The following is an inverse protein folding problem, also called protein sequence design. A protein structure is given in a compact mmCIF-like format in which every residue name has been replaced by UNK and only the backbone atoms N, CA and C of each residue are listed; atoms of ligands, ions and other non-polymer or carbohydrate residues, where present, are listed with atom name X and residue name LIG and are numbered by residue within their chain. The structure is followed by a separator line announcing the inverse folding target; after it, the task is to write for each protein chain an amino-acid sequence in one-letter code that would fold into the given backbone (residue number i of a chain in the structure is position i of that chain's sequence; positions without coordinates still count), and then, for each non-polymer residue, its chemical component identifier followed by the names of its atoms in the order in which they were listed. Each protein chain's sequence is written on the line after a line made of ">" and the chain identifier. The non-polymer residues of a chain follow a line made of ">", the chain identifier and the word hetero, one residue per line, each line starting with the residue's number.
data_IF_480101230469
#
_entry.id   IF_480101230469
#
_cell.length_a   1.000
_cell.length_b   1.000
_cell.length_c   1.000
_cell.angle_alpha   90.00
_cell.angle_beta   90.00
_cell.angle_gamma   90.00
#
_symmetry.space_group_name_H-M   'P 1'
#
loop_
_entity.id
_entity.type
_entity.pdbx_description
1 polymer ?
#
# COMPACT_ATOMS: atom_id res chain seq x y z
N UNK A 1 2.66 15.09 -39.20
CA UNK A 1 3.46 14.74 -40.19
C UNK A 1 3.25 15.22 -41.02
N UNK A 2 1.79 15.67 -41.49
CA UNK A 2 2.04 16.70 -42.86
C UNK A 2 2.81 18.02 -42.97
N UNK A 3 2.58 18.47 -41.85
CA UNK A 3 3.77 19.81 -41.36
C UNK A 3 4.72 19.55 -41.24
N UNK A 4 5.75 18.24 -40.65
CA UNK A 4 6.65 18.22 -40.63
C UNK A 4 7.63 17.98 -42.10
N UNK A 5 6.76 17.15 -42.84
CA UNK A 5 7.36 17.19 -44.10
C UNK A 5 7.02 18.25 -44.95
N UNK A 6 6.59 19.30 -44.70
CA UNK A 6 6.05 20.26 -45.93
C UNK A 6 7.10 21.21 -45.22
N UNK A 7 7.31 21.37 -44.25
CA UNK A 7 8.65 21.72 -43.32
C UNK A 7 10.10 21.11 -43.69
N UNK A 8 10.27 20.24 -43.90
CA UNK A 8 11.59 19.34 -44.61
C UNK A 8 11.79 19.59 -46.15
N UNK A 9 10.36 19.77 -46.81
CA UNK A 9 10.53 19.13 -48.57
C UNK A 9 10.00 20.87 -48.88
N UNK A 10 10.52 21.19 -50.22
CA UNK A 10 10.38 22.12 -50.83
C UNK A 10 8.87 22.03 -51.83
N UNK A 11 7.62 20.82 -51.40
CA UNK A 11 6.89 20.65 -51.33
C UNK A 11 6.06 21.32 -50.72
N UNK A 12 4.72 22.02 -51.86
CA UNK A 12 3.97 22.30 -50.89
C UNK A 12 2.51 21.81 -50.45
N UNK A 13 2.20 22.05 -49.22
CA UNK A 13 0.55 21.15 -48.90
C UNK A 13 0.01 20.52 -49.27
N UNK A 14 -0.46 20.84 -50.63
CA UNK A 14 -1.48 20.74 -51.46
C UNK A 14 -0.92 19.13 -51.81
N UNK A 15 0.86 19.35 -52.41
CA UNK A 15 1.04 17.88 -53.14
C UNK A 15 1.33 17.31 -51.57
N UNK A 16 1.33 17.41 -50.95
CA UNK A 16 2.28 16.23 -49.58
C UNK A 16 0.50 15.47 -49.36
N UNK A 17 -0.77 16.48 -49.57
CA UNK A 17 -2.08 15.92 -49.14
C UNK A 17 -2.48 14.84 -50.16
N UNK A 18 -2.21 15.55 -51.31
CA UNK A 18 -2.05 14.57 -52.75
C UNK A 18 -1.37 12.98 -52.30
N UNK A 19 -0.23 12.90 -52.53
CA UNK A 19 0.50 11.91 -52.50
C UNK A 19 -0.09 10.69 -50.69
N UNK A 20 -0.45 11.45 -49.65
CA UNK A 20 -0.59 10.93 -48.55
C UNK A 20 -2.35 10.61 -48.84
N UNK A 21 -2.56 10.75 -49.94
CA UNK A 21 -4.25 10.80 -49.52
C UNK A 21 -5.26 10.96 -48.32
N UNK A 22 -4.61 12.30 -48.53
CA UNK A 22 -5.36 12.85 -46.91
C UNK A 22 -6.17 14.09 -47.50
N UNK A 23 -7.41 14.36 -47.12
CA UNK A 23 -8.08 15.82 -47.17
C UNK A 23 -7.41 16.92 -46.82
N UNK A 24 -7.60 18.02 -47.90
CA UNK A 24 -6.70 19.35 -47.36
C UNK A 24 -7.53 19.86 -46.01
N UNK A 25 -8.49 19.79 -46.41
CA UNK A 25 -9.34 19.97 -44.91
C UNK A 25 -8.99 19.56 -43.78
N UNK A 26 -8.24 18.36 -43.67
CA UNK A 26 -8.19 17.62 -42.38
C UNK A 26 -6.43 18.83 -42.13
N UNK A 27 -5.64 18.93 -43.23
CA UNK A 27 -4.22 19.85 -42.49
C UNK A 27 -4.53 21.19 -41.93
N UNK A 28 -5.66 21.93 -42.58
CA UNK A 28 -6.03 23.02 -42.47
C UNK A 28 -7.01 23.19 -41.85
N UNK A 29 -7.66 22.23 -40.98
CA UNK A 29 -8.14 21.76 -39.69
C UNK A 29 -7.09 21.01 -38.56
N UNK A 30 -6.26 21.97 -38.21
CA UNK A 30 -5.53 22.19 -36.89
C UNK A 30 -6.59 23.02 -36.04
N UNK A 31 -7.66 21.30 -35.21
CA UNK A 31 -8.28 21.36 -34.70
C UNK A 31 -8.42 22.48 -32.90
N UNK A 32 -8.64 23.68 -32.81
CA UNK A 32 -8.80 24.78 -31.78
C UNK A 32 -9.18 23.17 -30.79
N UNK A 33 -8.05 23.51 -30.03
CA UNK A 33 -8.06 22.33 -28.85
C UNK A 33 -9.51 22.70 -28.29
N UNK A 34 -10.59 21.73 -27.95
CA UNK A 34 -11.75 21.52 -27.78
C UNK A 34 -11.35 21.96 -26.41
N UNK A 35 -12.76 22.48 -25.86
CA UNK A 35 -13.13 22.49 -24.59
C UNK A 35 -12.79 21.62 -23.77
N UNK A 36 -13.26 20.64 -24.30
CA UNK A 36 -12.79 18.94 -23.33
C UNK A 36 -11.48 18.75 -23.95
N UNK A 37 -10.89 19.40 -24.84
CA UNK A 37 -9.31 18.88 -24.73
C UNK A 37 -8.46 19.57 -23.57
N UNK A 38 -8.78 20.88 -23.37
CA UNK A 38 -8.33 21.98 -22.30
C UNK A 38 -8.64 21.75 -21.06
N UNK A 39 -9.87 20.76 -20.74
CA UNK A 39 -10.04 20.50 -19.42
C UNK A 39 -9.57 19.08 -19.19
N UNK A 40 -9.01 18.35 -20.40
CA UNK A 40 -8.49 17.41 -20.34
C UNK A 40 -6.92 17.57 -20.00
N UNK A 41 -6.45 18.53 -20.21
CA UNK A 41 -4.84 18.91 -20.08
C UNK A 41 -5.00 19.40 -18.82
N UNK A 42 -5.80 20.07 -18.11
CA UNK A 42 -5.57 20.86 -16.87
C UNK A 42 -5.83 19.26 -15.53
N UNK A 43 -6.84 18.46 -16.10
CA UNK A 43 -7.11 17.52 -15.35
C UNK A 43 -6.06 16.91 -15.16
N UNK A 44 -5.26 16.31 -16.12
CA UNK A 44 -4.15 15.91 -16.44
C UNK A 44 -2.74 16.50 -15.96
N UNK A 45 -2.80 17.21 -15.24
CA UNK A 45 -1.56 18.38 -14.74
C UNK A 45 -2.21 17.75 -12.98
N UNK A 46 -3.55 17.90 -12.74
CA UNK A 46 -4.11 17.51 -11.29
C UNK A 46 -3.50 16.23 -10.97
N UNK A 47 -3.93 15.15 -11.79
CA UNK A 47 -3.38 13.69 -12.26
C UNK A 47 -2.06 13.58 -11.74
N UNK A 48 -0.98 14.51 -12.37
CA UNK A 48 0.53 14.29 -12.29
C UNK A 48 0.78 14.31 -10.99
N UNK A 49 0.40 15.99 -10.64
CA UNK A 49 0.75 16.39 -9.09
C UNK A 49 0.84 15.29 -7.87
N UNK A 50 -0.90 14.58 -8.18
CA UNK A 50 -1.37 13.55 -7.03
C UNK A 50 -0.25 12.28 -7.36
N UNK A 51 -0.46 12.32 -8.53
CA UNK A 51 0.86 11.06 -9.14
C UNK A 51 2.09 10.92 -8.45
N UNK A 52 2.48 12.24 -8.50
CA UNK A 52 3.85 12.31 -8.40
C UNK A 52 4.45 12.59 -6.74
N UNK A 53 3.14 13.19 -6.08
CA UNK A 53 3.32 13.08 -4.40
C UNK A 53 3.01 11.75 -3.87
N UNK A 54 2.47 11.04 -4.42
CA UNK A 54 2.46 9.74 -4.05
C UNK A 54 3.71 8.57 -4.36
N UNK A 55 4.73 9.28 -5.04
CA UNK A 55 5.87 8.40 -5.81
C UNK A 55 5.45 7.65 -7.00
N UNK A 56 4.53 7.63 -7.33
CA UNK A 56 3.84 6.37 -8.33
C UNK A 56 2.93 5.48 -7.99
N UNK A 57 2.80 5.56 -6.65
CA UNK A 57 1.83 4.58 -6.01
C UNK A 57 0.37 4.14 -5.99
N UNK A 58 -0.07 5.57 -6.43
CA UNK A 58 -1.38 5.73 -6.55
C UNK A 58 -1.97 5.12 -7.64
N UNK A 59 -3.09 3.77 -7.93
CA UNK A 59 -3.73 4.10 -9.28
C UNK A 59 -4.70 4.86 -9.24
N UNK A 60 -5.79 5.05 -10.62
CA UNK A 60 -5.99 5.87 -11.04
C UNK A 60 -7.66 5.53 -9.73
N UNK A 61 -8.35 5.11 -8.94
CA UNK A 61 -9.20 4.73 -7.98
C UNK A 61 -8.81 5.81 -7.08
N UNK A 62 -7.24 6.03 -6.20
CA UNK A 62 -7.14 6.55 -5.10
C UNK A 62 -6.97 7.89 -6.03
N UNK A 63 -6.10 7.94 -7.10
CA UNK A 63 -6.57 9.20 -7.60
C UNK A 63 -7.54 10.14 -7.50
N UNK A 64 -8.61 9.35 -8.04
CA UNK A 64 -9.59 10.10 -8.67
C UNK A 64 -10.19 10.52 -7.07
N UNK A 65 -10.35 9.54 -5.59
CA UNK A 65 -10.79 9.87 -4.49
C UNK A 65 -10.09 11.47 -4.08
N UNK A 66 -8.52 11.51 -4.24
CA UNK A 66 -8.06 12.58 -4.22
C UNK A 66 -8.26 13.69 -4.71
N UNK A 67 -9.16 13.54 -6.49
CA UNK A 67 -9.37 14.76 -7.11
C UNK A 67 -10.93 14.98 -6.05
N UNK A 68 -11.26 14.40 -5.99
CA UNK A 68 -12.92 14.54 -5.46
C UNK A 68 -12.53 15.37 -4.26
N UNK A 69 -11.37 14.78 -3.31
CA UNK A 69 -10.72 15.76 -1.93
C UNK A 69 -10.43 17.07 -2.30
N UNK A 70 -9.80 17.36 -3.47
CA UNK A 70 -10.09 18.61 -4.10
C UNK A 70 -11.09 19.43 -4.48
N UNK A 71 -12.20 18.84 -4.38
CA UNK A 71 -13.58 19.35 -5.17
C UNK A 71 -13.24 19.42 -6.55
N UNK A 72 -12.48 18.49 -7.41
CA UNK A 72 -12.06 18.10 -8.64
C UNK A 72 -13.09 17.29 -9.15
N UNK A 73 -14.16 17.25 -9.83
CA UNK A 73 -15.37 15.87 -9.94
C UNK A 73 -15.13 15.96 -11.24
N UNK A 74 -14.98 14.39 -11.19
CA UNK A 74 -14.91 13.74 -12.73
C UNK A 74 -15.13 12.18 -12.45
N UNK A 75 -15.17 12.06 -13.70
CA UNK A 75 -15.34 10.14 -13.59
C UNK A 75 -14.44 9.25 -13.50
N UNK A 76 -14.53 8.27 -12.99
CA UNK A 76 -13.44 7.36 -12.20
C UNK A 76 -12.69 7.10 -13.98
N UNK A 77 -13.40 6.40 -15.21
CA UNK A 77 -13.00 6.23 -16.60
C UNK A 77 -12.29 7.25 -17.08
N UNK A 78 -12.55 8.81 -16.51
CA UNK A 78 -12.27 9.76 -17.62
C UNK A 78 -10.61 9.76 -16.79
N UNK A 79 -10.13 9.72 -15.30
CA UNK A 79 -8.93 9.69 -15.22
C UNK A 79 -8.50 8.57 -14.99
N UNK A 80 -8.64 7.58 -15.14
CA UNK A 80 -8.38 5.81 -16.03
C UNK A 80 -7.92 5.73 -17.62
N UNK A 81 -8.41 7.02 -18.53
CA UNK A 81 -8.10 7.10 -19.37
C UNK A 81 -6.64 7.86 -19.77
N UNK A 82 -6.81 9.01 -19.04
CA UNK A 82 -5.77 9.98 -18.70
C UNK A 82 -4.59 9.16 -18.12
N UNK A 83 -4.68 8.56 -17.44
CA UNK A 83 -3.39 8.12 -16.89
C UNK A 83 -3.22 7.23 -18.02
N UNK A 84 -3.68 6.27 -18.51
CA UNK A 84 -2.82 5.46 -19.62
C UNK A 84 -2.46 5.99 -20.42
N UNK A 85 -3.33 7.16 -21.19
CA UNK A 85 -2.41 8.13 -22.71
C UNK A 85 -1.61 8.64 -22.27
N UNK A 86 -1.30 8.78 -20.75
CA UNK A 86 -0.01 9.32 -20.22
C UNK A 86 1.07 8.55 -19.63
N UNK A 87 0.94 7.38 -19.79
CA UNK A 87 2.01 6.04 -19.55
C UNK A 87 2.22 6.00 -17.36
N UNK A 88 1.06 6.69 -17.12
CA UNK A 88 1.33 6.86 -15.53
C UNK A 88 0.68 5.09 -14.93
N UNK A 89 1.63 4.47 -14.52
CA UNK A 89 1.52 3.13 -14.39
C UNK A 89 1.73 2.79 -12.83
N UNK A 90 0.85 3.12 -11.82
CA UNK A 90 0.83 2.87 -10.31
C UNK A 90 1.61 1.03 -10.47
N UNK A 91 2.79 1.44 -9.12
CA UNK A 91 3.42 0.25 -8.49
C UNK A 91 2.36 -0.63 -8.23
N UNK A 92 2.56 -1.82 -8.55
CA UNK A 92 2.10 -2.94 -8.27
C UNK A 92 2.90 -4.11 -7.19
N UNK A 93 2.54 -4.89 -6.44
CA UNK A 93 3.21 -6.39 -5.87
C UNK A 93 3.35 -7.07 -6.91
N UNK A 94 4.62 -7.55 -6.34
CA UNK A 94 4.98 -8.85 -7.67
C UNK A 94 4.27 -10.01 -7.02
N UNK A 95 4.47 -11.31 -7.94
CA UNK A 95 3.64 -12.34 -7.39
C UNK A 95 4.12 -13.33 -6.69
N UNK A 96 5.53 -13.00 -6.32
CA UNK A 96 6.57 -14.15 -5.64
C UNK A 96 6.99 -13.43 -4.37
N UNK A 97 6.28 -13.84 -3.49
CA UNK A 97 7.01 -14.02 -2.18
C UNK A 97 7.75 -15.28 -1.36
N UNK A 98 9.03 -15.29 -0.48
CA UNK A 98 9.37 -16.40 -0.21
C UNK A 98 8.38 -16.50 1.29
N UNK A 99 8.41 -18.09 1.65
CA UNK A 99 7.30 -17.85 2.77
C UNK A 99 8.66 -17.93 3.95
N UNK A 100 7.72 -17.77 5.01
CA UNK A 100 8.24 -17.08 5.78
C UNK A 100 7.76 -17.57 7.14
N UNK A 101 6.77 -18.61 7.07
CA UNK A 101 6.81 -19.55 8.25
C UNK A 101 6.32 -21.05 8.14
N UNK A 102 7.32 -21.48 8.79
CA UNK A 102 7.56 -22.78 8.76
C UNK A 102 6.66 -24.09 9.28
N UNK A 103 6.10 -23.35 10.05
CA UNK A 103 4.64 -23.97 10.86
C UNK A 103 4.76 -25.00 11.88
N UNK A 104 5.72 -24.61 12.66
CA UNK A 104 6.13 -25.25 13.79
C UNK A 104 5.98 -25.52 15.37
N UNK A 105 5.12 -24.09 15.47
CA UNK A 105 4.52 -24.14 17.19
C UNK A 105 4.45 -25.09 17.27
N UNK A 106 5.20 -25.53 18.63
CA UNK A 106 4.75 -27.06 19.49
C UNK A 106 3.77 -27.17 19.77
N UNK A 107 2.84 -25.70 19.90
CA UNK A 107 1.56 -26.48 20.93
C UNK A 107 0.62 -24.75 20.22
N UNK A 108 -0.06 -24.87 19.36
CA UNK A 108 -0.54 -24.28 18.45
C UNK A 108 -1.69 -23.57 19.47
N UNK A 109 -1.87 -22.19 19.73
CA UNK A 109 -3.37 -21.37 20.30
C UNK A 109 -4.61 -21.72 19.49
N UNK A 110 -5.73 -21.65 19.57
CA UNK A 110 -6.81 -22.15 18.87
C UNK A 110 -6.76 -20.57 17.67
N UNK A 111 -7.68 -20.83 16.57
CA UNK A 111 -7.89 -19.78 15.84
C UNK A 111 -9.20 -19.20 16.61
N UNK A 112 -8.58 -18.19 17.06
CA UNK A 112 -10.14 -16.88 17.62
C UNK A 112 -11.57 -15.93 16.57
N UNK A 113 -10.35 -16.26 15.36
CA UNK A 113 -11.18 -15.36 14.26
C UNK A 113 -11.57 -15.92 13.50
N UNK A 114 -11.89 -17.49 13.67
CA UNK A 114 -12.52 -18.35 12.28
C UNK A 114 -14.19 -17.82 12.62
N UNK A 115 -14.64 -18.02 11.65
CA UNK A 115 -16.11 -17.61 11.56
C UNK A 115 -16.43 -16.12 12.58
N UNK A 116 -15.57 -15.04 12.95
CA UNK A 116 -15.73 -14.14 13.26
C UNK A 116 -16.25 -13.04 12.44
N UNK A 117 -17.30 -12.34 12.61
CA UNK A 117 -16.80 -10.63 11.94
C UNK A 117 -16.08 -9.86 11.75
N UNK A 118 -15.41 -8.71 10.98
CA UNK A 118 -14.20 -8.12 11.49
C UNK A 118 -13.92 -7.44 12.74
N UNK A 119 -12.88 -6.67 13.27
CA UNK A 119 -13.19 -5.78 14.68
C UNK A 119 -13.80 -4.77 14.27
N UNK A 120 -14.78 -4.20 14.90
CA UNK A 120 -16.07 -2.82 14.48
C UNK A 120 -15.05 -1.40 15.13
N UNK A 121 -14.43 -1.75 16.51
CA UNK A 121 -13.47 -0.82 16.89
C UNK A 121 -12.05 -1.59 17.04
N UNK A 122 -11.02 0.08 16.88
CA UNK A 122 -9.55 -0.67 16.99
C UNK A 122 -9.51 -0.79 18.48
N UNK A 123 -8.57 -1.71 18.43
CA UNK A 123 -7.87 -2.27 19.60
C UNK A 123 -8.66 -3.67 20.25
N UNK A 124 -9.15 -4.11 19.02
CA UNK A 124 -10.27 -5.33 19.35
C UNK A 124 -9.72 -6.30 18.78
N UNK A 125 -9.14 -6.38 17.84
CA UNK A 125 -8.24 -7.43 17.07
C UNK A 125 -6.80 -7.02 16.56
N UNK A 126 -5.50 -7.64 17.25
CA UNK A 126 -4.46 -7.06 16.24
C UNK A 126 -3.72 -8.07 15.30
N UNK A 127 -3.03 -8.40 14.49
CA UNK A 127 -1.98 -9.59 13.90
C UNK A 127 -1.08 -9.30 13.34
N UNK A 128 0.18 -10.01 13.66
CA UNK A 128 1.23 -10.08 13.55
C UNK A 128 1.32 -10.85 12.45
N UNK A 129 2.67 -10.42 11.53
CA UNK A 129 3.38 -11.04 10.07
C UNK A 129 5.34 -10.58 10.66
N UNK A 130 5.82 -11.66 9.56
CA UNK A 130 7.26 -11.43 9.99
C UNK A 130 7.17 -11.29 8.27
N UNK A 131 8.23 -10.69 7.60
CA UNK A 131 8.85 -10.70 6.35
C UNK A 131 10.28 -9.72 6.07
N UNK A 132 10.84 -10.79 4.93
CA UNK A 132 12.16 -10.43 4.98
C UNK A 132 12.05 -9.05 3.73
N UNK A 133 13.33 -8.37 4.59
CA UNK A 133 13.76 -6.97 3.81
C UNK A 133 15.35 -7.21 3.08
N UNK A 134 15.71 -6.98 1.75
CA UNK A 134 16.35 -6.94 1.41
C UNK A 134 17.44 -5.84 1.47
N UNK A 135 18.80 -6.02 2.33
CA UNK A 135 19.57 -5.41 2.52
C UNK A 135 21.09 -5.21 1.99
N UNK A 136 22.01 -4.94 0.83
CA UNK A 136 22.87 -4.91 0.49
C UNK A 136 23.06 -6.82 0.10
N UNK A 137 23.97 -7.37 0.59
CA UNK A 137 23.78 -9.01 -0.20
C UNK A 137 23.45 -9.36 1.64
N UNK A 138 22.60 -9.23 2.52
CA UNK A 138 21.95 -9.92 3.24
C UNK A 138 20.49 -9.94 3.42
N UNK A 139 19.50 -10.28 4.26
CA UNK A 139 18.26 -10.14 4.51
C UNK A 139 18.38 -9.34 6.29
N UNK A 140 17.08 -8.46 6.50
CA UNK A 140 16.99 -8.29 7.72
C UNK A 140 15.54 -8.75 7.68
N UNK A 141 14.68 -8.69 8.96
CA UNK A 141 13.80 -9.30 8.95
C UNK A 141 12.99 -8.29 9.74
N UNK A 142 11.53 -7.85 9.43
CA UNK A 142 10.93 -7.08 10.00
C UNK A 142 9.24 -8.25 10.26
N UNK A 143 9.28 -7.72 11.23
CA UNK A 143 8.17 -7.92 11.89
C UNK A 143 7.33 -6.54 12.13
N UNK A 144 5.32 -6.90 12.11
CA UNK A 144 4.35 -5.52 12.15
C UNK A 144 3.66 -6.22 12.99
N UNK A 145 2.72 -5.42 13.67
CA UNK A 145 1.89 -5.25 14.61
C UNK A 145 0.59 -4.37 13.87
N UNK A 146 -0.31 -4.81 13.26
CA UNK A 146 -1.24 -4.22 12.83
C UNK A 146 -2.71 -4.21 13.36
N UNK A 147 -3.42 -3.22 13.58
CA UNK A 147 -5.25 -3.32 13.59
C UNK A 147 -5.77 -3.59 12.91
N UNK A 148 -6.70 -4.65 12.96
CA UNK A 148 -7.29 -5.32 11.88
C UNK A 148 -8.62 -4.11 11.70
N UNK A 149 -9.39 -3.51 12.45
CA UNK A 149 -10.44 -2.76 12.25
C UNK A 149 -9.66 -1.16 11.71
N UNK A 150 -8.82 -0.40 11.90
CA UNK A 150 -7.89 0.63 10.88
C UNK A 150 -7.03 0.20 10.26
N UNK A 151 -6.57 -1.02 9.80
CA UNK A 151 -5.29 -1.46 9.66
C UNK A 151 -3.95 -0.33 9.69
N UNK A 152 -4.03 -0.03 10.40
CA UNK A 152 -2.72 1.35 11.19
C UNK A 152 -1.90 0.13 11.70
N UNK A 153 -0.59 0.50 11.33
CA UNK A 153 0.56 -0.66 11.71
C UNK A 153 0.47 0.75 13.34
N UNK A 154 0.55 -0.58 14.57
CA UNK A 154 0.57 0.20 15.52
C UNK A 154 2.20 -0.38 15.89
N UNK A 155 2.47 -1.29 15.90
CA UNK A 155 3.95 -1.56 15.98
C UNK A 155 5.18 -2.30 15.17
N UNK A 156 6.28 -2.03 14.97
CA UNK A 156 7.23 -2.93 14.07
C UNK A 156 8.35 -3.05 15.05
N UNK A 157 9.34 -3.88 14.50
CA UNK A 157 10.82 -3.77 14.97
C UNK A 157 11.62 -4.73 13.47
N UNK A 158 12.88 -4.39 13.93
CA UNK A 158 13.59 -4.87 12.45
C UNK A 158 15.19 -5.30 13.38
N UNK A 159 15.33 -6.75 12.69
CA UNK A 159 16.44 -7.02 12.95
C UNK A 159 17.37 -8.40 11.95
N UNK A 160 18.57 -8.44 12.24
CA UNK A 160 19.08 -9.05 11.43
C UNK A 160 18.74 -10.70 11.77
N UNK A 161 18.21 -10.69 12.82
CA UNK A 161 18.05 -12.47 13.26
C UNK A 161 16.41 -12.74 13.49
N UNK A 162 15.82 -14.10 12.76
CA UNK A 162 14.21 -14.20 13.23
C UNK A 162 13.61 -14.92 14.46
N UNK A 163 14.99 -14.40 15.56
CA UNK A 163 14.56 -14.81 16.96
C UNK A 163 13.04 -14.41 17.23
N UNK A 164 12.71 -14.80 18.85
CA UNK A 164 11.56 -14.35 19.31
C UNK A 164 11.76 -12.61 19.85
N UNK A 165 12.64 -12.43 20.17
CA UNK A 165 12.63 -10.98 20.52
C UNK A 165 12.53 -9.95 19.46
N UNK A 166 12.51 -10.85 18.21
CA UNK A 166 12.17 -9.67 16.77
C UNK A 166 10.10 -9.11 17.36
N UNK A 167 9.50 -10.09 17.23
CA UNK A 167 8.06 -10.27 17.22
C UNK A 167 7.91 -9.50 19.05
N UNK A 168 8.60 -9.74 19.60
CA UNK A 168 8.81 -8.89 21.22
C UNK A 168 8.50 -8.01 21.08
N UNK A 169 9.48 -6.96 20.89
CA UNK A 169 10.11 -5.58 20.40
C UNK A 169 9.35 -5.22 19.65
N UNK A 170 8.53 -5.89 18.02
CA UNK A 170 7.46 -5.41 18.04
C UNK A 170 5.99 -5.09 18.45
N UNK A 171 5.80 -5.80 19.23
CA UNK A 171 4.44 -6.09 19.93
C UNK A 171 4.99 -4.98 21.33
N UNK A 172 5.78 -4.88 22.70
CA UNK A 172 6.32 -3.70 22.96
C UNK A 172 5.78 -2.16 22.33
N UNK A 173 6.59 -1.92 21.11
CA UNK A 173 6.31 -1.14 20.55
C UNK A 173 4.48 -0.69 20.45
N UNK A 174 3.75 -1.75 20.29
CA UNK A 174 2.11 -1.44 20.18
C UNK A 174 1.58 -1.36 21.42
N UNK A 175 2.50 -2.02 22.39
CA UNK A 175 1.49 -1.93 23.85
C UNK A 175 2.08 -0.55 24.66
N UNK A 176 3.48 0.27 24.04
CA UNK A 176 3.22 1.51 24.65
C UNK A 176 2.89 2.46 23.37
N UNK A 177 1.98 2.31 22.52
CA UNK A 177 1.41 3.31 21.47
C UNK A 177 0.26 3.32 21.75
N UNK A 178 -0.35 2.19 22.13
CA UNK A 178 -2.09 1.94 22.31
C UNK A 178 -2.36 1.60 23.93
N UNK A 179 -3.50 2.06 24.14
CA UNK A 179 -4.36 1.98 25.31
C UNK A 179 -4.98 0.75 24.95
N UNK A 180 -4.46 -0.70 25.35
CA UNK A 180 -5.01 -1.97 25.99
C UNK A 180 -6.54 -2.26 26.00
N UNK A 181 -7.10 -2.73 25.44
CA UNK A 181 -8.79 -2.94 25.69
C UNK A 181 -9.00 -4.33 26.29
N UNK A 182 -9.67 -4.35 27.11
CA UNK A 182 -9.92 -5.80 27.65
C UNK A 182 -10.22 -6.87 26.72
N UNK A 183 -9.90 -8.06 26.61
CA UNK A 183 -9.90 -9.04 25.77
C UNK A 183 -9.20 -8.67 24.27
N UNK A 184 -8.08 -8.00 24.20
CA UNK A 184 -7.80 -7.76 22.82
C UNK A 184 -7.13 -9.00 22.52
N UNK A 185 -7.35 -9.72 21.24
CA UNK A 185 -6.92 -10.62 20.54
C UNK A 185 -5.69 -10.37 19.58
N UNK A 186 -4.69 -11.12 20.14
CA UNK A 186 -3.04 -10.92 19.11
C UNK A 186 -3.52 -11.95 18.15
N UNK A 187 -3.52 -12.15 16.57
CA UNK A 187 -3.56 -13.18 15.86
C UNK A 187 -2.27 -13.16 15.15
N UNK A 188 -2.39 -14.65 14.86
CA UNK A 188 -0.68 -14.96 13.60
C UNK A 188 -0.56 -16.16 13.14
N UNK A 189 0.32 -16.05 12.92
CA UNK A 189 0.51 -17.70 11.90
C UNK A 189 1.28 -18.34 12.74
N UNK A 190 1.53 -19.65 13.08
CA UNK A 190 2.00 -20.56 13.38
C UNK A 190 3.73 -20.47 13.60
N UNK A 191 4.07 -19.28 13.51
CA UNK A 191 5.59 -19.33 13.30
C UNK A 191 6.70 -19.52 14.92
N UNK A 192 7.14 -20.36 14.91
CA UNK A 192 7.92 -20.50 16.02
C UNK A 192 8.17 -19.35 17.16
N UNK A 193 8.06 -18.49 16.47
CA UNK A 193 8.10 -16.63 17.17
C UNK A 193 7.27 -16.68 17.97
N UNK A 194 6.13 -16.62 17.47
CA UNK A 194 4.84 -16.55 17.77
C UNK A 194 4.38 -17.52 19.08
N UNK A 195 5.04 -19.02 18.96
CA UNK A 195 4.75 -19.91 19.89
C UNK A 195 5.68 -19.84 20.93
N UNK A 196 6.90 -18.67 20.79
CA UNK A 196 8.12 -18.91 21.76
C UNK A 196 6.90 -18.26 23.13
N UNK A 197 7.66 -19.05 24.88
CA UNK A 197 7.25 -19.13 25.49
C UNK A 197 7.68 -17.33 26.05
N UNK A 198 8.24 -17.01 26.05
CA UNK A 198 8.69 -15.08 26.12
C UNK A 198 7.64 -14.50 25.49
N UNK A 199 7.31 -14.44 24.31
CA UNK A 199 5.98 -13.97 23.45
C UNK A 199 4.59 -14.56 24.29
N UNK A 200 4.28 -15.52 24.77
CA UNK A 200 3.53 -15.75 25.72
C UNK A 200 3.23 -15.33 26.46
N UNK A 201 4.55 -15.28 27.51
CA UNK A 201 4.22 -14.40 28.39
C UNK A 201 3.74 -13.23 28.82
N UNK A 202 4.69 -12.14 27.27
CA UNK A 202 4.01 -11.26 27.32
C UNK A 202 2.24 -10.73 27.17
N UNK A 203 1.95 -11.45 25.91
CA UNK A 203 0.40 -11.95 25.97
C UNK A 203 -0.30 -12.16 27.34
N UNK A 204 0.40 -12.78 28.12
CA UNK A 204 -0.54 -13.07 29.46
C UNK A 204 -0.01 -12.15 30.33
N UNK A 205 0.86 -11.30 30.23
CA UNK A 205 0.92 -10.21 31.30
C UNK A 205 0.29 -9.12 31.00
N UNK A 206 -0.51 -9.04 29.79
CA UNK A 206 -1.29 -7.65 29.33
C UNK A 206 -2.51 -7.69 28.98
N UNK A 207 -3.00 -9.22 29.56
CA UNK A 207 -4.24 -10.21 29.33
C UNK A 207 -4.50 -10.12 27.98
N UNK A 208 -3.88 -10.33 26.64
CA UNK A 208 -3.84 -10.07 25.76
C UNK A 208 -4.22 -11.93 24.39
N UNK A 209 -5.53 -12.09 24.36
CA UNK A 209 -5.58 -13.33 24.30
C UNK A 209 -4.97 -13.92 22.83
N UNK A 210 -4.02 -15.12 22.63
CA UNK A 210 -3.58 -15.46 21.45
C UNK A 210 -4.47 -16.40 20.49
N UNK A 211 -4.23 -16.24 19.42
CA UNK A 211 -4.97 -16.58 18.10
C UNK A 211 -4.11 -17.04 17.52
N UNK A 212 -4.37 -18.49 16.63
CA UNK A 212 -3.09 -18.52 15.47
C UNK A 212 -4.13 -19.30 14.22
N UNK A 213 -3.61 -18.84 13.13
CA UNK A 213 -4.32 -19.99 11.74
C UNK A 213 -4.09 -20.89 11.62
N UNK A 214 -5.11 -21.74 11.44
CA UNK A 214 -4.67 -22.85 10.58
C UNK A 214 -3.18 -23.23 10.03
N UNK A 215 -2.71 -24.49 10.37
CA UNK A 215 -1.67 -24.34 8.84
C UNK A 215 -1.95 -24.85 7.81
N UNK A 216 -1.03 -23.70 6.59
CA UNK A 216 -1.29 -23.81 5.71
C UNK A 216 -2.49 -23.09 5.24
N UNK A 217 -3.30 -22.65 6.01
CA UNK A 217 -4.52 -21.79 5.35
C UNK A 217 -3.82 -19.81 5.07
N UNK A 218 -3.90 -19.64 3.90
CA UNK A 218 -3.14 -17.85 3.68
C UNK A 218 -4.56 -16.93 3.88
N UNK A 219 -5.65 -17.47 3.70
CA UNK A 219 -6.62 -16.39 4.23
C UNK A 219 -7.11 -16.06 5.66
N UNK A 220 -6.64 -16.93 6.46
CA UNK A 220 -6.46 -16.46 8.06
C UNK A 220 -5.46 -15.03 8.44
N UNK A 221 -4.65 -15.06 7.71
CA UNK A 221 -3.49 -13.63 7.65
C UNK A 221 -3.60 -12.85 6.47
N UNK A 222 -4.85 -12.94 5.63
CA UNK A 222 -4.52 -12.36 4.73
C UNK A 222 -4.16 -10.73 4.30
N UNK A 223 -4.55 -10.16 5.74
CA UNK A 223 -4.34 -8.66 6.18
C UNK A 223 -2.87 -8.67 6.31
N UNK A 224 -2.36 -8.75 6.95
CA UNK A 224 -0.69 -8.70 7.04
C UNK A 224 -0.26 -9.07 5.54
N UNK A 225 -0.87 -10.17 4.72
CA UNK A 225 0.14 -10.48 3.72
C UNK A 225 -0.12 -9.35 2.91
N UNK A 226 -1.68 -8.31 2.94
CA UNK A 226 -1.41 -7.01 1.91
C UNK A 226 -1.10 -6.32 2.48
N UNK A 227 -0.34 -5.75 3.61
CA UNK A 227 0.40 -5.28 3.92
C UNK A 227 1.46 -5.01 3.64
N UNK A 228 2.25 -6.37 3.72
CA UNK A 228 3.79 -6.76 3.17
C UNK A 228 3.77 -6.58 1.83
N UNK A 229 2.85 -6.95 0.98
CA UNK A 229 2.87 -7.21 -0.60
C UNK A 229 2.67 -5.51 -0.91
N UNK A 230 2.19 -4.67 -0.02
CA UNK A 230 1.77 -2.99 -0.32
C UNK A 230 3.35 -2.61 -0.27
N UNK A 231 4.24 -2.80 1.22
CA UNK A 231 5.46 -2.38 1.46
C UNK A 231 6.63 -3.04 0.63
N UNK A 232 6.32 -3.84 -0.08
CA UNK A 232 7.21 -4.61 -1.06
C UNK A 232 6.80 -3.60 -2.13
N UNK A 233 6.18 -3.14 -2.44
CA UNK A 233 5.87 -2.80 -4.10
C UNK A 233 5.90 -1.24 -3.91
N UNK A 234 5.68 -0.90 -2.82
CA UNK A 234 5.45 0.75 -2.88
C UNK A 234 7.34 1.31 -2.26
N UNK A 235 7.65 0.41 -1.37
CA UNK A 235 8.58 0.96 -0.92
C UNK A 235 10.05 0.39 -1.47
N UNK A 236 10.53 -0.89 -1.88
CA UNK A 236 11.49 -1.14 -2.41
C UNK A 236 11.53 -1.40 -3.89
N UNK A 237 10.53 -1.17 -4.61
CA UNK A 237 10.63 -1.26 -6.02
C UNK A 237 11.43 -1.97 -6.90
N UNK A 238 11.71 -2.84 -6.41
CA UNK A 238 12.85 -4.12 -7.18
C UNK A 238 14.50 -3.85 -6.21
N UNK A 239 14.23 -2.71 -5.38
CA UNK A 239 15.75 -2.36 -4.94
C UNK A 239 16.01 -2.91 -3.87
N UNK A 240 17.37 -2.86 -3.38
CA UNK A 240 18.01 -3.26 -2.27
C UNK A 240 18.47 -1.80 -1.10
N UNK A 241 18.38 -2.06 0.40
CA UNK A 241 18.63 -1.17 0.96
C UNK A 241 20.00 -0.96 1.12
N UNK A 242 21.05 -0.09 1.46
CA UNK A 242 22.64 0.18 1.14
C UNK A 242 22.94 -0.74 2.81
N UNK A 243 22.18 -0.74 3.81
CA UNK A 243 22.53 -0.82 5.11
C UNK A 243 21.40 -0.82 6.02
N UNK A 244 21.64 -1.31 7.11
CA UNK A 244 20.26 -1.29 8.22
C UNK A 244 19.81 -0.27 8.51
N UNK A 245 20.18 0.86 8.62
CA UNK A 245 20.53 2.31 9.21
C UNK A 245 19.47 3.17 8.27
N UNK A 246 19.48 2.68 6.60
CA UNK A 246 18.85 3.31 5.63
C UNK A 246 17.67 2.14 5.27
N UNK A 247 17.73 1.19 5.52
CA UNK A 247 16.52 0.31 5.57
C UNK A 247 15.53 0.90 7.12
N UNK A 248 15.93 1.24 7.99
CA UNK A 248 15.04 1.26 9.59
C UNK A 248 14.38 2.75 8.96
N UNK A 249 15.20 3.44 8.56
CA UNK A 249 14.82 5.01 8.66
C UNK A 249 13.85 5.29 7.41
N UNK A 250 13.73 4.22 6.15
CA UNK A 250 13.06 4.23 4.71
C UNK A 250 11.63 3.33 5.48
N UNK A 251 12.00 2.53 6.31
CA UNK A 251 10.52 1.56 7.07
C UNK A 251 9.96 2.78 7.94
N UNK A 252 10.27 3.24 8.88
CA UNK A 252 9.95 4.54 9.71
C UNK A 252 9.06 5.49 8.56
N UNK A 253 9.59 6.11 7.74
CA UNK A 253 9.47 7.11 6.79
C UNK A 253 7.94 6.79 5.97
N UNK A 254 8.14 4.88 5.40
CA UNK A 254 7.17 4.30 5.07
C UNK A 254 5.85 4.48 5.73
N UNK A 255 6.08 3.72 7.32
CA UNK A 255 5.11 3.06 7.98
C UNK A 255 4.49 4.31 8.91
N UNK A 256 5.01 5.41 9.36
CA UNK A 256 4.71 6.18 10.54
C UNK A 256 4.42 7.42 9.55
N UNK A 257 5.56 7.68 8.57
CA UNK A 257 4.86 9.15 7.83
C UNK A 257 3.83 9.06 6.57
N UNK A 258 4.15 7.83 6.13
CA UNK A 258 3.14 7.16 4.46
C UNK A 258 1.80 6.41 4.64
N UNK A 259 2.21 5.51 5.18
CA UNK A 259 1.05 4.31 5.49
C UNK A 259 0.03 4.21 6.38
N UNK A 260 0.38 4.27 7.58
CA UNK A 260 -0.64 5.23 8.36
C UNK A 260 -1.08 6.66 8.64
N UNK A 261 -0.93 7.68 7.53
CA UNK A 261 -0.85 8.92 8.03
C UNK A 261 -1.58 9.48 6.64
N UNK A 262 -1.01 9.28 5.60
CA UNK A 262 -1.15 9.47 3.81
C UNK A 262 -1.94 8.69 3.05
N UNK A 263 -1.63 7.60 2.93
CA UNK A 263 -1.86 6.53 2.02
C UNK A 263 -3.75 6.08 2.38
N UNK A 264 -4.23 6.35 1.21
CA UNK A 264 -5.90 5.83 1.28
C UNK A 264 -6.15 4.74 1.07
N UNK A 265 -7.12 3.76 2.02
CA UNK A 265 -7.13 2.26 1.78
C UNK A 265 -8.80 2.61 1.71
N UNK A 266 -8.88 1.65 0.72
CA UNK A 266 -10.00 0.99 0.14
C UNK A 266 -11.13 0.19 0.86
N UNK A 267 -10.59 -0.48 1.62
CA UNK A 267 -11.61 -1.34 2.99
C UNK A 267 -11.62 -0.47 3.68
N UNK A 268 -10.81 0.94 3.83
CA UNK A 268 -11.58 2.12 4.80
C UNK A 268 -12.37 3.08 4.20
N UNK A 269 -12.90 2.96 3.32
CA UNK A 269 -13.96 4.05 2.40
C UNK A 269 -12.71 4.87 1.34
N UNK A 270 -11.49 4.58 1.33
CA UNK A 270 -10.46 5.36 1.01
C UNK A 270 -10.35 6.86 1.65
N UNK A 271 -10.34 6.41 2.96
CA UNK A 271 -9.05 6.95 4.19
C UNK A 271 -8.05 6.34 4.42
N UNK A 272 -7.07 7.20 5.04
CA UNK A 272 -6.17 6.85 6.04
C UNK A 272 -6.66 6.25 6.97
N UNK A 273 -5.91 5.38 7.49
CA UNK A 273 -5.78 4.36 8.95
C UNK A 273 -5.94 5.70 9.95
N UNK A 274 -5.27 6.72 10.09
CA UNK A 274 -5.14 7.54 11.36
C UNK A 274 -6.89 8.49 11.44
N UNK A 275 -6.76 8.94 10.09
CA UNK A 275 -8.23 9.82 9.95
C UNK A 275 -9.22 8.78 10.36
N UNK A 276 -9.13 7.11 9.95
CA UNK A 276 -10.21 6.37 10.15
C UNK A 276 -10.55 6.20 12.01
N UNK A 277 -9.42 6.22 11.88
CA UNK A 277 -9.43 6.42 13.84
C UNK A 277 -9.89 7.25 14.47
N UNK A 278 -9.33 8.34 14.21
CA UNK A 278 -9.90 10.23 14.38
C UNK A 278 -11.56 10.16 14.21
N UNK A 279 -12.37 9.45 13.12
CA UNK A 279 -13.63 9.59 13.02
C UNK A 279 -14.16 8.74 14.30
N UNK A 280 -13.79 7.61 14.40
CA UNK A 280 -14.40 6.99 15.40
C UNK A 280 -14.22 7.58 16.65
N UNK A 281 -12.94 7.59 16.61
CA UNK A 281 -13.10 8.47 18.48
C UNK A 281 -14.26 9.54 18.72
N UNK A 282 -14.01 10.40 17.67
CA UNK A 282 -15.44 11.80 17.18
C UNK A 282 -16.54 11.20 17.68
N UNK A 283 -17.32 10.14 16.92
CA UNK A 283 -18.64 9.11 16.94
C UNK A 283 -18.61 8.84 18.27
N UNK A 284 -17.88 8.42 19.08
CA UNK A 284 -18.27 7.80 20.88
C UNK A 284 -18.04 9.21 21.71
#
# INVERSE_FOLDING_TARGET
>A
MITSITQSTAHGVRRVCEVLQVPRSSYYHAAEPTQRSVEDDDLTQSIYTIFRAHRGRYGYRRIWKQLAAQDIICAPARVRRLMLEHGLVALQPKTFAPKTSDGRADAPSPNLLLNQPLPAKPNEVWAGDITYIPVGERWLYLAVVIDLCSRRIVGWSLADHLRSELVVAAMDQALQARHITPNLIFHSDRGSQYGSTVFRQLLKGHSIRQSMSARANPYHNAWTESFMGTLKAEMLQNGRFINASDASAEIFAFIDGYYNTQRLHSSLNYTTPSNFESAIALAN
#
